data_IF_847852664313
#
_entry.id   IF_847852664313
#
_cell.length_a   1.000
_cell.length_b   1.000
_cell.length_c   1.000
_cell.angle_alpha   90.00
_cell.angle_beta   90.00
_cell.angle_gamma   90.00
#
_symmetry.space_group_name_H-M   'P 1'
#
loop_
_entity.id
_entity.type
_entity.pdbx_description
1 polymer ?
#
# COMPACT_ATOMS: atom_id res chain seq x y z
N UNK A 1 47.98 -77.84 21.99
CA UNK A 1 47.25 -76.79 23.07
C UNK A 1 47.30 -75.74 21.83
N UNK A 2 46.33 -75.76 21.17
CA UNK A 2 46.04 -74.05 20.53
C UNK A 2 45.45 -73.14 20.84
N UNK A 3 45.48 -72.18 21.26
CA UNK A 3 44.91 -70.79 22.42
C UNK A 3 44.05 -70.33 21.48
N UNK A 4 43.39 -70.43 21.49
CA UNK A 4 42.23 -69.50 21.20
C UNK A 4 41.77 -68.16 21.28
N UNK A 5 42.49 -66.82 20.59
CA UNK A 5 42.51 -65.78 20.51
C UNK A 5 41.33 -65.18 20.50
N UNK A 6 40.66 -63.66 21.39
CA UNK A 6 38.76 -64.09 21.08
C UNK A 6 39.11 -62.53 20.24
N UNK A 7 38.57 -62.28 19.01
CA UNK A 7 38.24 -61.23 17.98
C UNK A 7 37.30 -60.20 18.70
N UNK A 8 37.15 -59.09 18.86
CA UNK A 8 37.22 -57.92 19.44
C UNK A 8 35.84 -57.55 17.60
N UNK A 9 34.82 -57.51 18.40
CA UNK A 9 34.13 -56.96 17.48
C UNK A 9 33.56 -55.28 17.92
N UNK A 10 34.12 -54.33 17.28
CA UNK A 10 33.96 -52.79 17.21
C UNK A 10 32.76 -52.46 16.71
N UNK A 11 31.77 -52.34 17.40
CA UNK A 11 30.27 -51.93 16.75
C UNK A 11 30.76 -50.01 16.40
N UNK A 12 31.11 -49.90 15.81
CA UNK A 12 30.95 -48.31 15.29
C UNK A 12 29.45 -47.47 15.27
N UNK A 13 28.79 -47.14 16.33
CA UNK A 13 27.72 -46.55 16.26
C UNK A 13 27.53 -45.49 15.47
N UNK A 14 27.12 -45.57 13.90
CA UNK A 14 27.16 -44.18 13.58
C UNK A 14 25.66 -43.28 13.72
N UNK A 15 25.97 -42.21 14.65
CA UNK A 15 25.01 -41.51 14.70
C UNK A 15 24.61 -40.42 13.66
N UNK A 16 23.44 -40.57 12.65
CA UNK A 16 23.04 -39.69 11.86
C UNK A 16 22.47 -38.64 12.43
N UNK A 17 23.51 -37.34 12.92
CA UNK A 17 22.74 -36.13 13.31
C UNK A 17 21.77 -35.46 12.19
N UNK A 18 20.15 -35.75 12.54
CA UNK A 18 19.28 -35.27 11.53
C UNK A 18 19.41 -34.13 11.60
N UNK A 19 19.90 -32.91 10.96
CA UNK A 19 19.77 -31.30 11.05
C UNK A 19 18.53 -31.15 10.35
N UNK A 20 17.72 -31.03 11.24
CA UNK A 20 16.46 -30.63 10.56
C UNK A 20 16.72 -28.78 10.65
N UNK A 21 16.36 -28.45 9.39
CA UNK A 21 16.72 -27.17 8.90
C UNK A 21 15.56 -26.48 8.80
N UNK A 22 15.56 -25.59 10.45
CA UNK A 22 14.31 -24.64 10.71
C UNK A 22 14.03 -23.85 9.46
N UNK A 23 13.20 -24.20 8.60
CA UNK A 23 12.71 -22.93 7.39
C UNK A 23 11.47 -22.13 7.65
N UNK A 24 12.36 -21.75 8.81
CA UNK A 24 11.44 -20.51 9.63
C UNK A 24 10.45 -19.72 8.15
N UNK A 25 9.38 -19.73 8.36
CA UNK A 25 8.21 -19.14 7.47
C UNK A 25 8.53 -17.77 7.42
N UNK A 26 8.50 -17.19 6.16
CA UNK A 26 8.61 -16.11 5.83
C UNK A 26 7.28 -15.36 6.51
N UNK A 27 7.87 -14.01 6.86
CA UNK A 27 6.06 -13.24 7.14
C UNK A 27 5.82 -12.53 5.81
N UNK A 28 4.53 -12.74 5.91
CA UNK A 28 3.87 -12.12 5.20
C UNK A 28 3.83 -10.92 4.60
N UNK A 29 4.14 -9.96 5.49
CA UNK A 29 5.00 -8.32 5.23
C UNK A 29 6.17 -8.72 4.31
N UNK A 30 7.25 -9.52 4.91
CA UNK A 30 8.61 -9.83 4.21
C UNK A 30 8.27 -9.99 2.27
N UNK A 31 6.86 -11.12 2.81
CA UNK A 31 6.78 -11.66 1.07
C UNK A 31 6.28 -10.48 0.15
N UNK A 32 5.53 -9.33 0.96
CA UNK A 32 4.92 -7.92 0.17
C UNK A 32 6.34 -7.00 0.13
N UNK A 33 7.65 -7.16 0.68
CA UNK A 33 8.42 -6.64 0.41
C UNK A 33 9.59 -6.75 -0.85
N UNK A 34 9.23 -8.57 -0.60
CA UNK A 34 9.94 -9.04 -1.78
C UNK A 34 9.62 -8.72 -2.54
N UNK A 35 8.03 -8.62 -2.93
CA UNK A 35 7.13 -9.07 -4.65
C UNK A 35 7.67 -7.17 -5.22
N UNK A 36 7.40 -6.50 -4.32
CA UNK A 36 8.24 -4.74 -4.33
C UNK A 36 9.01 -4.51 -4.85
N UNK A 37 10.35 -5.36 -4.36
CA UNK A 37 11.48 -5.17 -4.79
C UNK A 37 11.84 -6.31 -6.19
N UNK A 38 11.01 -7.19 -6.08
CA UNK A 38 10.66 -7.74 -7.43
C UNK A 38 10.45 -6.66 -8.51
N UNK A 39 9.07 -6.23 -8.46
CA UNK A 39 8.47 -5.30 -9.54
C UNK A 39 9.68 -4.24 -9.88
N UNK A 40 10.46 -3.61 -8.60
CA UNK A 40 10.71 -2.70 -9.21
C UNK A 40 12.11 -3.10 -9.80
N UNK A 41 12.81 -4.07 -10.06
CA UNK A 41 13.78 -5.03 -10.86
C UNK A 41 12.87 -5.12 -11.81
N UNK A 42 11.98 -5.45 -12.05
CA UNK A 42 11.24 -6.41 -13.73
C UNK A 42 10.89 -4.56 -14.35
N UNK A 43 10.73 -3.66 -13.43
CA UNK A 43 10.83 -2.00 -14.09
C UNK A 43 11.95 -1.60 -14.46
N UNK A 44 12.69 -1.97 -13.84
CA UNK A 44 14.01 -1.68 -14.23
C UNK A 44 14.97 -2.42 -15.55
N UNK A 45 14.35 -3.53 -15.68
CA UNK A 45 15.13 -4.70 -16.82
C UNK A 45 14.57 -4.62 -17.63
N UNK A 46 12.43 -4.51 -18.05
CA UNK A 46 11.78 -4.65 -18.80
C UNK A 46 11.45 -3.35 -19.50
N UNK A 47 11.74 -1.89 -18.27
CA UNK A 47 11.29 -0.92 -18.69
C UNK A 47 9.29 -0.93 -17.78
N UNK A 48 8.92 0.42 -17.74
CA UNK A 48 7.70 0.82 -16.89
C UNK A 48 6.75 -0.22 -17.22
N UNK A 49 6.01 0.06 -18.52
CA UNK A 49 4.95 -0.31 -19.23
C UNK A 49 5.10 -2.22 -18.67
N UNK A 50 6.19 -2.87 -18.95
CA UNK A 50 6.32 -4.09 -18.89
C UNK A 50 6.37 -4.61 -18.00
N UNK A 51 7.04 -4.29 -16.53
CA UNK A 51 6.81 -4.00 -15.06
C UNK A 51 5.37 -4.10 -14.45
N UNK A 52 5.24 -2.55 -14.78
CA UNK A 52 3.33 -2.82 -14.47
C UNK A 52 2.37 -3.39 -15.18
N UNK A 53 2.59 -4.13 -16.09
CA UNK A 53 1.19 -5.23 -16.70
C UNK A 53 1.94 -6.45 -15.62
N UNK A 54 2.88 -6.78 -15.43
CA UNK A 54 3.68 -7.98 -14.89
C UNK A 54 3.24 -7.90 -13.60
N UNK A 55 2.65 -6.92 -12.47
CA UNK A 55 2.71 -6.99 -11.63
C UNK A 55 1.34 -7.22 -11.51
N UNK A 56 0.30 -5.95 -11.83
CA UNK A 56 -0.96 -5.61 -11.69
C UNK A 56 -1.62 -6.78 -11.90
N UNK A 57 -2.95 -6.68 -11.21
CA UNK A 57 -3.71 -7.85 -11.12
C UNK A 57 -4.67 -7.61 -12.91
N UNK A 58 -5.07 -8.96 -13.14
CA UNK A 58 -6.35 -8.74 -14.64
C UNK A 58 -7.04 -7.65 -14.07
N UNK A 59 -7.57 -6.91 -13.21
CA UNK A 59 -8.75 -6.05 -13.15
C UNK A 59 -7.75 -4.94 -11.84
N UNK A 60 -6.67 -4.80 -12.02
CA UNK A 60 -5.96 -3.44 -10.79
C UNK A 60 -6.06 -2.67 -11.72
N UNK A 61 -6.35 -1.50 -10.62
CA UNK A 61 -6.71 -0.49 -10.87
C UNK A 61 -5.30 0.65 -11.20
N UNK A 62 -5.42 1.46 -11.95
CA UNK A 62 -4.82 3.13 -11.62
C UNK A 62 -5.74 4.11 -11.55
N UNK A 63 -5.16 5.13 -11.66
CA UNK A 63 -5.67 6.54 -12.03
C UNK A 63 -4.74 7.34 -13.23
N UNK A 64 -5.68 7.83 -14.15
CA UNK A 64 -4.58 8.45 -15.24
C UNK A 64 -5.88 9.29 -16.18
N UNK A 65 -6.67 10.52 -15.37
CA UNK A 65 -6.58 10.83 -14.32
C UNK A 65 -7.54 9.71 -13.50
N UNK A 66 -8.99 9.21 -13.89
CA UNK A 66 -9.81 8.65 -13.63
C UNK A 66 -9.07 7.18 -13.18
N UNK A 67 -10.16 6.59 -12.60
CA UNK A 67 -10.27 4.61 -12.33
C UNK A 67 -10.40 4.34 -13.62
N UNK A 68 -8.68 3.68 -14.17
CA UNK A 68 -8.87 2.81 -14.90
C UNK A 68 -8.13 1.58 -15.12
N UNK A 69 -8.96 0.39 -15.74
CA UNK A 69 -7.83 -0.93 -15.88
C UNK A 69 -6.42 -0.50 -15.93
N UNK A 70 -5.31 -0.65 -15.19
CA UNK A 70 -3.90 -0.57 -15.14
C UNK A 70 -3.27 -1.31 -16.28
N UNK A 71 -3.70 -2.65 -16.72
CA UNK A 71 -2.88 -3.29 -17.44
C UNK A 71 -2.77 -2.97 -18.72
N UNK A 72 -4.35 -2.52 -19.11
CA UNK A 72 -4.40 -2.24 -20.34
C UNK A 72 -4.49 -0.48 -20.28
N UNK A 73 -4.02 0.27 -19.47
CA UNK A 73 -3.41 1.19 -19.70
C UNK A 73 -2.18 1.43 -20.10
N UNK A 74 -1.75 0.80 -19.21
CA UNK A 74 0.17 0.34 -19.63
C UNK A 74 -0.04 -0.20 -20.71
N UNK A 75 -0.09 -1.04 -21.40
CA UNK A 75 -0.17 -1.80 -22.48
C UNK A 75 -0.72 -0.57 -23.92
N UNK A 76 -1.52 0.08 -23.17
CA UNK A 76 -1.46 1.35 -24.87
C UNK A 76 -0.83 2.52 -24.49
N UNK A 77 0.27 2.20 -23.45
CA UNK A 77 0.99 3.67 -23.80
C UNK A 77 2.27 3.32 -24.52
N UNK A 78 2.84 4.33 -24.98
CA UNK A 78 4.15 4.32 -26.34
C UNK A 78 5.66 3.86 -25.04
N UNK A 79 6.38 2.90 -25.34
CA UNK A 79 7.25 3.15 -24.66
C UNK A 79 8.27 4.28 -24.34
N UNK A 80 8.67 4.11 -23.21
CA UNK A 80 9.54 5.45 -22.62
C UNK A 80 10.99 5.13 -22.42
N UNK A 81 11.66 6.18 -22.29
CA UNK A 81 13.32 5.90 -22.01
C UNK A 81 13.44 6.29 -20.33
N UNK A 82 12.01 6.75 -19.49
CA UNK A 82 11.73 6.98 -17.71
C UNK A 82 12.50 5.52 -17.43
N UNK A 83 13.23 6.23 -16.29
CA UNK A 83 13.42 5.64 -14.99
C UNK A 83 12.57 5.72 -13.91
N UNK A 84 11.54 4.81 -12.94
CA UNK A 84 10.88 4.80 -11.82
C UNK A 84 12.16 3.64 -10.86
N UNK A 85 12.61 4.41 -9.83
CA UNK A 85 12.97 3.25 -8.78
C UNK A 85 11.74 3.74 -7.44
N UNK A 86 11.71 2.94 -6.52
CA UNK A 86 11.22 3.24 -5.51
C UNK A 86 11.47 1.77 -4.54
N UNK A 87 10.75 2.70 -3.15
CA UNK A 87 11.14 1.86 -1.80
C UNK A 87 10.35 1.71 -1.13
N UNK A 88 9.35 0.81 -0.56
CA UNK A 88 8.56 0.69 0.19
C UNK A 88 8.90 1.17 1.82
N UNK A 89 8.22 1.69 2.24
CA UNK A 89 8.94 2.45 3.61
C UNK A 89 7.69 1.59 4.80
N UNK A 90 6.74 1.56 4.85
CA UNK A 90 5.42 1.00 5.28
C UNK A 90 4.79 -0.28 4.81
N UNK A 91 4.29 -1.33 5.15
CA UNK A 91 3.89 -2.62 4.70
C UNK A 91 2.89 -3.28 5.65
N UNK A 92 1.53 -3.75 5.63
CA UNK A 92 0.85 -3.89 6.29
C UNK A 92 -0.01 -4.88 5.66
N UNK A 93 -0.06 -5.92 6.09
CA UNK A 93 -1.07 -7.50 5.86
C UNK A 93 -2.23 -7.72 6.64
N UNK A 94 -3.11 -7.87 6.24
CA UNK A 94 -4.04 -8.65 6.66
C UNK A 94 -4.20 -9.92 7.55
N UNK A 95 -4.39 -9.78 9.02
CA UNK A 95 -4.50 -11.04 9.96
C UNK A 95 -4.67 -12.48 8.94
N UNK A 96 -5.48 -12.68 7.65
CA UNK A 96 -5.44 -13.55 6.83
C UNK A 96 -4.38 -13.94 5.87
N UNK A 97 -3.63 -12.93 5.51
CA UNK A 97 -2.85 -12.80 4.61
C UNK A 97 -3.30 -12.78 3.08
N UNK A 98 -4.95 -12.44 3.11
CA UNK A 98 -5.51 -12.10 1.80
C UNK A 98 -5.18 -10.98 0.82
N UNK A 99 -5.02 -9.95 1.77
CA UNK A 99 -5.18 -8.41 1.59
C UNK A 99 -3.51 -8.19 2.26
N UNK A 100 -3.26 -6.81 1.45
CA UNK A 100 -2.22 -5.95 2.33
C UNK A 100 -1.98 -4.82 1.23
N UNK A 101 -1.43 -3.52 1.75
CA UNK A 101 -0.88 -2.46 1.41
C UNK A 101 0.36 -2.11 1.90
N UNK A 102 0.80 -1.41 0.58
CA UNK A 102 2.55 -0.60 0.91
C UNK A 102 2.90 0.35 0.27
N UNK A 103 3.14 1.79 1.41
CA UNK A 103 3.55 2.98 1.14
C UNK A 103 4.88 2.57 0.63
N UNK A 104 5.33 3.61 -0.12
CA UNK A 104 6.57 3.58 -0.39
C UNK A 104 7.01 5.59 -0.73
N UNK A 105 8.41 5.63 -0.86
CA UNK A 105 8.59 6.97 -1.79
C UNK A 105 9.30 6.00 -2.97
N UNK A 106 9.37 7.07 -4.23
CA UNK A 106 9.67 7.33 -5.62
C UNK A 106 10.21 8.27 -6.29
N UNK A 107 11.59 7.80 -7.06
CA UNK A 107 11.70 9.18 -8.09
C UNK A 107 11.63 8.74 -9.28
N UNK A 108 10.59 9.26 -9.96
CA UNK A 108 10.53 9.25 -11.19
C UNK A 108 11.66 10.24 -12.12
N UNK A 109 12.14 9.80 -13.12
CA UNK A 109 13.31 10.38 -14.38
C UNK A 109 13.02 10.25 -16.00
N UNK A 110 12.63 11.31 -16.59
CA UNK A 110 11.40 11.25 -17.88
C UNK A 110 12.90 10.64 -18.74
N UNK A 111 13.71 10.97 -18.68
CA UNK A 111 14.86 10.55 -19.78
C UNK A 111 15.83 9.14 -19.23
N UNK A 112 15.44 8.80 -18.31
CA UNK A 112 16.33 7.36 -18.04
C UNK A 112 16.88 7.79 -16.27
N UNK A 113 17.73 7.05 -16.06
CA UNK A 113 17.92 6.91 -14.81
C UNK A 113 19.05 7.72 -14.80
N UNK A 114 19.86 8.35 -15.58
CA UNK A 114 20.98 9.72 -15.87
C UNK A 114 20.63 11.00 -16.45
N UNK A 115 19.29 11.33 -15.80
CA UNK A 115 18.64 12.16 -15.92
C UNK A 115 18.26 13.42 -14.81
N UNK A 116 18.93 14.19 -15.04
CA UNK A 116 19.11 15.48 -13.50
C UNK A 116 18.00 15.72 -13.11
N UNK A 117 16.46 15.83 -14.21
CA UNK A 117 15.12 15.37 -13.67
C UNK A 117 14.74 15.02 -12.64
N UNK A 118 14.43 15.56 -11.72
CA UNK A 118 13.59 14.23 -10.62
C UNK A 118 12.48 14.71 -10.25
N UNK A 119 11.39 13.82 -10.43
CA UNK A 119 10.40 13.97 -9.37
C UNK A 119 10.09 13.08 -8.50
N UNK A 120 9.90 13.69 -7.28
CA UNK A 120 9.81 12.88 -5.79
C UNK A 120 8.12 12.47 -5.59
N UNK A 121 7.93 11.17 -5.41
CA UNK A 121 6.97 10.85 -5.51
C UNK A 121 6.39 10.05 -4.30
N UNK A 122 4.97 9.95 -3.84
CA UNK A 122 5.45 8.67 -2.63
C UNK A 122 4.17 8.05 -3.09
N UNK A 123 3.75 6.49 -3.32
CA UNK A 123 2.64 5.84 -3.74
C UNK A 123 1.92 4.75 -2.69
N UNK A 124 0.77 4.41 -2.97
CA UNK A 124 -0.11 3.76 -2.55
C UNK A 124 -0.24 2.78 -3.14
N UNK A 125 0.19 1.01 -2.90
CA UNK A 125 -0.61 -0.22 -3.50
C UNK A 125 -1.21 -0.92 -2.72
N UNK A 126 -1.86 -1.69 -3.37
CA UNK A 126 -3.01 -2.81 -2.64
C UNK A 126 -2.83 -3.46 -3.37
N UNK A 127 -2.67 -5.01 -2.35
CA UNK A 127 -1.78 -6.21 -3.23
C UNK A 127 -3.24 -7.30 -2.44
N UNK A 128 -2.96 -8.44 -3.40
CA UNK A 128 -4.38 -9.18 -3.31
C UNK A 128 -3.34 -10.83 -3.66
N UNK A 129 -3.33 -11.69 -2.32
CA UNK A 129 -2.99 -13.02 -2.95
C UNK A 129 -3.90 -13.69 -3.76
N UNK A 130 -2.79 -14.22 -4.50
CA UNK A 130 -3.63 -15.01 -5.93
C UNK A 130 -3.57 -16.55 -5.19
N UNK A 131 -4.41 -17.36 -6.12
CA UNK A 131 -4.73 -18.69 -5.85
C UNK A 131 -3.41 -19.55 -5.76
N UNK A 132 -2.11 -18.92 -6.66
CA UNK A 132 -0.96 -19.78 -6.75
C UNK A 132 -0.03 -19.51 -5.28
N UNK A 133 -0.33 -18.50 -4.59
CA UNK A 133 -0.11 -17.93 -3.35
C UNK A 133 0.85 -16.29 -3.28
N UNK A 134 1.14 -16.15 -4.61
CA UNK A 134 1.94 -14.89 -5.04
C UNK A 134 0.95 -13.67 -5.06
N UNK A 135 1.41 -12.34 -5.14
CA UNK A 135 0.84 -11.33 -4.44
C UNK A 135 1.16 -10.67 -6.15
N UNK A 136 -0.46 -10.26 -6.43
CA UNK A 136 -0.47 -9.05 -7.86
C UNK A 136 -1.46 -7.57 -6.94
N UNK A 137 -0.94 -6.73 -7.28
CA UNK A 137 -1.19 -5.24 -6.92
C UNK A 137 -2.59 -4.92 -7.47
N UNK A 138 -3.84 -5.36 -6.82
CA UNK A 138 -5.22 -4.42 -7.30
C UNK A 138 -5.56 -3.20 -7.16
N UNK A 139 -4.34 -2.35 -6.81
CA UNK A 139 -4.81 -1.15 -6.89
C UNK A 139 -3.39 -0.44 -6.95
N UNK A 140 -2.65 0.63 -7.73
CA UNK A 140 -1.38 1.45 -7.61
C UNK A 140 -1.66 2.61 -7.75
N UNK A 141 -1.32 3.55 -7.21
CA UNK A 141 -1.77 5.04 -6.81
C UNK A 141 -0.36 5.65 -6.17
N UNK A 142 -0.31 7.04 -6.58
CA UNK A 142 0.56 7.96 -6.01
C UNK A 142 0.48 9.24 -5.91
N UNK A 143 1.10 10.33 -5.24
CA UNK A 143 1.10 11.60 -5.33
C UNK A 143 2.34 12.37 -5.62
N UNK A 144 2.60 13.53 -6.47
CA UNK A 144 4.02 14.23 -6.53
C UNK A 144 3.95 14.47 -5.47
N UNK A 145 5.15 15.59 -5.15
CA UNK A 145 5.55 16.50 -4.29
C UNK A 145 7.06 16.90 -4.06
N UNK A 146 7.39 18.47 -3.83
CA UNK A 146 8.58 18.93 -3.32
C UNK A 146 9.45 17.55 -2.84
N UNK A 147 11.23 18.07 -3.69
CA UNK A 147 11.91 16.72 -2.84
C UNK A 147 12.39 16.69 -1.17
N UNK A 148 11.83 15.48 -0.62
CA UNK A 148 11.88 16.07 0.76
C UNK A 148 13.11 16.19 1.71
N UNK A 149 13.19 16.53 2.38
CA UNK A 149 14.28 16.98 3.47
C UNK A 149 15.45 15.24 3.71
N UNK A 150 14.25 14.04 4.17
CA UNK A 150 15.18 12.82 4.30
C UNK A 150 14.25 11.81 3.43
N UNK A 151 15.06 11.19 2.85
CA UNK A 151 14.24 10.06 2.20
C UNK A 151 14.55 8.58 2.92
N UNK A 152 13.23 8.56 3.79
CA UNK A 152 13.57 6.73 4.60
C UNK A 152 13.90 5.95 3.47
N UNK A 153 14.90 4.69 4.24
CA UNK A 153 15.18 3.67 3.36
C UNK A 153 14.91 2.20 4.06
N UNK A 154 14.52 2.34 5.16
CA UNK A 154 14.00 1.55 6.10
C UNK A 154 12.94 1.13 6.25
N UNK A 155 11.79 0.05 6.06
CA UNK A 155 10.87 -0.46 6.03
C UNK A 155 10.41 -0.80 7.23
N UNK A 156 8.62 -0.63 7.17
CA UNK A 156 8.51 -1.10 9.21
C UNK A 156 7.22 -1.62 8.91
N UNK A 157 6.73 -2.89 9.45
CA UNK A 157 5.34 -3.31 9.55
C UNK A 157 4.98 -3.52 10.65
N UNK A 158 3.45 -3.12 11.53
CA UNK A 158 3.36 -2.94 12.43
C UNK A 158 2.98 -4.76 12.60
N UNK A 159 3.34 -5.02 13.65
CA UNK A 159 2.22 -6.33 14.27
C UNK A 159 1.22 -6.74 13.64
N UNK A 160 0.98 -8.18 13.13
CA UNK A 160 -0.14 -8.60 12.83
C UNK A 160 -1.38 -8.50 13.89
N UNK A 161 -2.26 -7.96 14.51
CA UNK A 161 -3.05 -7.94 15.05
C UNK A 161 -3.49 -9.69 14.96
N UNK A 162 -3.09 -10.63 15.74
CA UNK A 162 -3.49 -11.76 16.02
C UNK A 162 -4.93 -11.83 16.59
N UNK A 163 -5.80 -12.39 16.17
CA UNK A 163 -7.12 -13.14 16.34
C UNK A 163 -7.82 -11.85 16.58
N UNK A 164 -7.94 -10.66 16.52
CA UNK A 164 -9.38 -9.79 16.52
C UNK A 164 -10.14 -10.51 15.63
N UNK A 165 -11.19 -10.87 16.47
CA UNK A 165 -12.60 -11.03 16.13
C UNK A 165 -13.41 -9.66 15.06
N UNK A 166 -13.27 -10.00 13.98
CA UNK A 166 -13.79 -9.50 12.90
C UNK A 166 -15.41 -9.47 13.34
N UNK A 167 -16.09 -8.46 14.27
CA UNK A 167 -17.30 -8.61 14.62
C UNK A 167 -18.29 -8.29 13.61
N UNK A 168 -17.67 -7.03 12.92
CA UNK A 168 -18.45 -5.66 11.61
C UNK A 168 -17.58 -5.53 11.02
N UNK A 169 -18.04 -4.79 9.13
CA UNK A 169 -17.11 -4.72 8.50
C UNK A 169 -16.75 -3.60 8.44
N UNK A 170 -15.76 -3.09 7.66
CA UNK A 170 -14.83 -1.67 7.39
C UNK A 170 -15.95 -0.79 6.80
N UNK A 171 -17.00 -1.57 6.05
CA UNK A 171 -17.87 -1.17 5.67
C UNK A 171 -18.66 -0.30 6.98
N UNK A 172 -19.30 -1.00 7.78
CA UNK A 172 -20.28 -0.11 8.68
C UNK A 172 -19.36 0.63 9.39
N UNK A 173 -18.61 1.14 9.36
CA UNK A 173 -17.56 2.12 10.18
C UNK A 173 -17.16 3.40 9.15
N UNK A 174 -17.04 2.83 7.62
CA UNK A 174 -17.12 3.69 6.76
C UNK A 174 -17.65 4.78 6.04
N UNK A 175 -19.53 4.21 6.50
CA UNK A 175 -20.85 5.20 6.36
C UNK A 175 -20.93 6.02 7.62
N UNK A 176 -20.33 5.90 8.87
CA UNK A 176 -20.24 6.69 9.71
C UNK A 176 -19.01 7.82 9.84
N UNK A 177 -17.98 7.80 9.41
CA UNK A 177 -17.06 8.57 9.19
C UNK A 177 -17.24 9.43 7.97
N UNK A 178 -18.26 9.10 6.81
CA UNK A 178 -18.57 9.64 5.89
C UNK A 178 -19.56 10.58 5.99
N UNK A 179 -20.90 10.25 6.82
CA UNK A 179 -21.62 11.01 7.56
C UNK A 179 -21.08 11.94 8.51
N UNK A 180 -20.19 11.91 9.46
CA UNK A 180 -19.58 12.68 9.91
C UNK A 180 -19.01 13.81 9.63
N UNK A 181 -18.25 13.59 8.64
CA UNK A 181 -17.46 14.73 7.70
C UNK A 181 -18.73 15.48 7.32
N UNK A 182 -19.71 15.32 6.75
CA UNK A 182 -20.85 15.83 6.15
C UNK A 182 -21.64 17.03 6.95
N UNK A 183 -21.57 15.72 8.60
CA UNK A 183 -22.56 16.82 9.35
C UNK A 183 -22.00 17.48 10.69
N UNK A 184 -20.51 16.99 10.57
CA UNK A 184 -19.73 17.32 11.91
C UNK A 184 -18.31 18.36 11.34
N UNK A 185 -17.88 17.88 10.22
CA UNK A 185 -16.73 18.56 9.49
C UNK A 185 -15.67 17.59 9.34
N UNK A 186 -14.58 17.97 8.45
CA UNK A 186 -13.48 16.90 8.29
C UNK A 186 -12.71 16.46 9.74
N UNK A 187 -12.13 17.55 10.33
CA UNK A 187 -11.34 17.52 11.14
C UNK A 187 -12.14 16.58 12.42
N UNK A 188 -13.60 16.67 12.63
CA UNK A 188 -13.99 15.93 13.92
C UNK A 188 -14.24 14.45 13.41
N UNK A 189 -14.26 14.24 11.95
CA UNK A 189 -14.60 12.89 11.63
C UNK A 189 -12.90 12.14 11.45
N UNK A 190 -11.93 12.89 11.04
CA UNK A 190 -10.41 12.50 11.01
C UNK A 190 -10.04 11.95 12.36
N UNK A 191 -10.09 13.04 13.38
CA UNK A 191 -10.06 13.00 14.32
C UNK A 191 -10.30 11.48 14.92
N UNK A 192 -11.84 11.02 15.20
CA UNK A 192 -12.41 9.94 15.24
C UNK A 192 -12.17 8.57 14.57
N UNK A 193 -11.93 8.63 13.20
CA UNK A 193 -11.73 7.88 12.34
C UNK A 193 -10.01 7.45 12.43
N UNK A 194 -9.19 8.25 12.22
CA UNK A 194 -7.90 8.07 11.77
C UNK A 194 -7.28 7.17 12.80
N UNK A 195 -6.18 6.10 12.13
CA UNK A 195 -5.48 5.75 13.19
C UNK A 195 -4.06 6.69 13.56
N UNK A 196 -3.27 6.22 14.83
CA UNK A 196 -2.57 7.09 15.46
C UNK A 196 -0.95 7.38 14.24
N UNK A 197 -0.92 6.34 13.56
CA UNK A 197 0.09 5.90 12.86
C UNK A 197 -0.24 5.79 11.08
N UNK A 198 -1.39 6.31 10.51
CA UNK A 198 -1.95 6.91 9.43
C UNK A 198 -1.36 7.83 8.68
N UNK A 199 -1.37 7.49 7.54
CA UNK A 199 -0.64 8.36 6.56
C UNK A 199 -1.53 9.20 5.54
N UNK A 200 -1.38 10.23 5.38
CA UNK A 200 -2.32 11.23 4.70
C UNK A 200 -1.72 11.63 3.66
N UNK A 201 -2.29 11.26 2.49
CA UNK A 201 -1.25 11.67 1.09
C UNK A 201 -2.22 12.56 0.23
N UNK A 202 -1.70 14.11 0.68
CA UNK A 202 -1.99 14.88 -0.79
C UNK A 202 -1.16 15.28 -1.82
N UNK A 203 -1.86 15.26 -2.71
CA UNK A 203 -0.53 15.62 -4.19
C UNK A 203 -0.20 17.14 -4.07
N UNK A 204 0.88 17.69 -4.58
CA UNK A 204 1.97 18.53 -4.05
C UNK A 204 2.85 18.48 -2.81
N UNK A 205 1.78 17.59 -1.66
CA UNK A 205 2.49 18.10 -0.42
C UNK A 205 3.65 16.20 -0.09
N UNK A 206 4.39 16.09 0.46
CA UNK A 206 4.99 15.12 1.22
C UNK A 206 4.16 14.72 2.36
N UNK A 207 4.10 12.96 2.68
CA UNK A 207 2.83 12.72 3.43
C UNK A 207 2.82 13.00 4.85
N UNK A 208 1.77 13.56 5.37
CA UNK A 208 1.90 13.70 6.70
C UNK A 208 1.68 12.21 7.20
N UNK A 209 2.69 11.89 8.06
CA UNK A 209 2.47 10.58 8.75
C UNK A 209 2.33 10.87 10.20
N UNK A 210 1.04 10.04 10.75
CA UNK A 210 0.84 10.08 11.97
C UNK A 210 -0.23 11.12 11.92
N UNK A 211 -1.63 10.72 13.43
CA UNK A 211 -2.28 11.45 13.30
C UNK A 211 -2.43 12.94 13.46
N UNK A 212 -1.18 13.34 14.69
CA UNK A 212 -1.42 14.34 14.85
C UNK A 212 -0.62 15.40 13.76
N UNK A 213 0.34 14.94 12.78
CA UNK A 213 0.65 15.72 11.60
C UNK A 213 -0.37 15.91 10.97
N UNK A 214 -1.47 14.43 10.28
CA UNK A 214 -2.51 14.73 9.74
C UNK A 214 -3.53 16.05 10.04
N UNK A 215 -3.90 15.77 11.61
CA UNK A 215 -5.18 16.95 12.10
C UNK A 215 -4.41 18.16 11.94
N UNK A 216 -3.05 18.32 12.18
CA UNK A 216 -2.55 19.86 11.90
C UNK A 216 -2.85 20.02 10.72
N UNK A 217 -2.86 19.13 9.56
CA UNK A 217 -2.99 20.14 8.10
C UNK A 217 -4.74 20.18 7.94
N UNK A 218 -5.01 19.19 8.48
CA UNK A 218 -6.67 18.99 8.10
C UNK A 218 -7.39 20.60 9.06
N UNK A 219 -6.57 21.19 10.15
CA UNK A 219 -7.15 21.96 10.68
C UNK A 219 -6.42 23.61 10.10
N UNK A 220 -5.53 23.64 9.33
CA UNK A 220 -5.29 24.37 9.04
C UNK A 220 -5.71 24.73 7.44
N UNK A 221 -6.43 23.94 6.52
CA UNK A 221 -7.01 23.92 5.40
C UNK A 221 -8.17 24.00 5.85
N UNK A 222 -9.04 23.02 6.34
CA UNK A 222 -10.70 23.15 6.81
C UNK A 222 -11.08 22.87 5.70
N UNK A 223 -10.72 21.45 4.76
CA UNK A 223 -11.39 21.58 3.13
C UNK A 223 -13.14 20.78 3.71
N UNK A 224 -14.13 21.61 2.95
CA UNK A 224 -15.34 20.89 2.64
C UNK A 224 -15.32 19.99 1.80
N UNK A 225 -15.06 18.54 2.51
CA UNK A 225 -14.94 17.13 1.23
C UNK A 225 -16.22 16.79 1.34
N UNK A 226 -16.89 16.92 -0.11
CA UNK A 226 -17.87 15.71 -0.48
C UNK A 226 -17.25 14.41 -1.00
N UNK A 227 -17.99 13.50 -0.64
CA UNK A 227 -17.50 12.01 -1.45
C UNK A 227 -18.27 11.40 -1.65
N UNK A 228 -18.42 10.66 -3.13
CA UNK A 228 -19.31 9.84 -4.05
C UNK A 228 -19.90 9.10 -2.99
N UNK A 229 -20.98 8.60 -3.22
CA UNK A 229 -21.50 7.58 -2.85
C UNK A 229 -21.17 6.03 -3.25
N UNK A 230 -20.93 6.23 -4.68
CA UNK A 230 -20.28 4.75 -5.65
C UNK A 230 -19.06 4.67 -5.20
N UNK A 231 -19.01 3.29 -4.25
CA UNK A 231 -17.33 3.24 -3.79
C UNK A 231 -17.15 1.71 -4.38
N UNK A 232 -15.59 1.39 -4.83
CA UNK A 232 -15.15 0.46 -4.79
C UNK A 232 -14.68 -0.01 -3.26
N UNK A 233 -15.00 -1.32 -2.94
CA UNK A 233 -14.64 -1.57 -1.45
C UNK A 233 -14.19 -2.94 -1.71
N UNK A 234 -13.18 -3.27 -1.02
CA UNK A 234 -12.77 -5.06 -0.69
C UNK A 234 -12.41 -4.81 0.82
N UNK A 235 -12.58 -6.06 1.58
CA UNK A 235 -12.61 -6.54 2.73
C UNK A 235 -11.92 -7.84 2.97
N UNK A 236 -10.44 -8.01 3.06
CA UNK A 236 -10.31 -9.32 3.91
C UNK A 236 -9.70 -9.19 5.66
N UNK A 237 -10.51 -9.71 6.04
CA UNK A 237 -10.00 -9.92 7.55
C UNK A 237 -10.06 -8.97 8.11
N UNK A 238 -9.23 -8.06 8.93
CA UNK A 238 -9.14 -6.85 9.74
C UNK A 238 -8.47 -5.77 8.66
N UNK A 239 -8.63 -6.03 7.69
CA UNK A 239 -7.81 -5.29 6.24
C UNK A 239 -9.04 -4.58 5.28
N UNK A 240 -9.26 -3.52 5.10
CA UNK A 240 -10.19 -3.27 3.96
C UNK A 240 -9.55 -1.88 3.01
N UNK A 241 -9.98 -2.03 1.90
CA UNK A 241 -10.16 -0.15 1.12
C UNK A 241 -11.00 0.10 0.28
N UNK A 242 -10.98 1.42 0.03
CA UNK A 242 -12.19 1.86 -0.59
C UNK A 242 -11.53 2.91 -1.55
N UNK A 243 -11.83 2.85 -2.77
CA UNK A 243 -11.72 4.01 -3.96
C UNK A 243 -13.28 4.44 -4.01
N UNK A 244 -13.44 6.02 -4.76
CA UNK A 244 -14.40 6.57 -5.33
C UNK A 244 -13.73 7.90 -6.21
N UNK A 245 -14.98 8.67 -5.96
CA UNK A 245 -14.55 10.14 -6.16
C UNK A 245 -14.46 11.27 -5.09
N UNK A 246 -13.68 12.27 -5.14
CA UNK A 246 -14.96 13.13 -4.00
C UNK A 246 -14.51 14.68 -4.39
N UNK A 247 -14.95 15.74 -4.22
CA UNK A 247 -14.76 17.00 -4.54
C UNK A 247 -15.01 17.57 -3.41
N UNK A 248 -14.20 19.26 -3.52
CA UNK A 248 -13.55 20.16 -2.55
C UNK A 248 -14.74 21.34 -2.87
N UNK A 249 -15.76 21.48 -2.28
CA UNK A 249 -16.92 23.18 -2.37
C UNK A 249 -15.86 24.20 -1.28
N UNK A 250 -16.21 25.35 -2.01
CA UNK A 250 -16.09 26.36 -1.01
C UNK A 250 -17.38 26.94 -0.22
N UNK A 251 -17.12 27.84 0.65
CA UNK A 251 -18.49 28.45 1.08
C UNK A 251 -19.62 28.57 0.09
N UNK A 252 -19.40 28.76 -0.96
CA UNK A 252 -20.87 29.26 -1.76
C UNK A 252 -21.16 27.79 -2.39
N UNK A 253 -20.73 26.63 -2.17
CA UNK A 253 -20.88 25.48 -2.74
C UNK A 253 -20.41 25.09 -3.91
N UNK A 254 -19.82 26.15 -4.68
CA UNK A 254 -19.10 26.00 -5.68
C UNK A 254 -17.77 24.37 -6.23
N UNK A 255 -17.49 23.77 -6.45
CA UNK A 255 -16.79 22.89 -6.77
C UNK A 255 -15.08 23.43 -6.84
N UNK A 256 -14.23 23.55 -5.98
CA UNK A 256 -13.27 24.26 -6.21
C UNK A 256 -11.85 22.92 -6.52
N UNK A 257 -11.98 21.37 -6.25
CA UNK A 257 -11.46 20.38 -6.81
C UNK A 257 -12.02 19.35 -6.76
N UNK A 258 -11.52 18.73 -7.63
CA UNK A 258 -12.54 17.06 -7.86
C UNK A 258 -11.41 16.10 -7.71
N UNK A 259 -11.40 14.66 -7.33
CA UNK A 259 -10.64 13.99 -7.85
C UNK A 259 -10.88 12.60 -7.17
N UNK A 260 -9.71 11.22 -7.49
CA UNK A 260 -10.19 10.05 -6.84
C UNK A 260 -9.56 10.46 -5.51
N UNK A 261 -10.38 9.18 -4.39
CA UNK A 261 -9.08 9.35 -3.49
C UNK A 261 -8.94 7.32 -3.32
N UNK A 262 -8.59 6.94 -2.32
CA UNK A 262 -8.24 6.01 -1.68
C UNK A 262 -8.13 5.49 -0.07
N UNK A 263 -9.42 5.02 0.64
CA UNK A 263 -8.46 4.84 2.09
C UNK A 263 -8.34 3.18 2.25
N UNK A 264 -7.44 3.32 3.26
CA UNK A 264 -6.92 1.92 4.00
C UNK A 264 -7.71 1.66 5.22
N UNK A 265 -8.72 0.90 5.16
CA UNK A 265 -8.77 0.67 6.43
C UNK A 265 -8.43 -0.34 7.66
N UNK A 266 -7.75 -0.66 8.36
CA UNK A 266 -7.11 -1.78 9.44
C UNK A 266 -8.27 -1.48 10.72
N UNK A 267 -8.45 -2.66 10.94
CA UNK A 267 -9.03 -3.02 12.55
C UNK A 267 -7.92 -3.67 13.53
N UNK A 268 -7.90 -2.50 14.94
CA UNK A 268 -7.17 -2.60 15.66
C UNK A 268 -7.67 -2.24 16.73
N UNK A 269 -7.23 -3.29 17.84
CA UNK A 269 -8.26 -3.07 18.94
C UNK A 269 -9.71 -3.05 18.81
N UNK A 270 -10.37 -3.92 18.53
CA UNK A 270 -11.75 -4.06 17.79
C UNK A 270 -12.33 -2.37 17.14
N UNK A 271 -11.61 -1.74 16.75
CA UNK A 271 -11.82 -0.27 16.13
C UNK A 271 -11.40 -0.38 14.68
N UNK A 272 -12.41 -0.09 13.88
CA UNK A 272 -11.87 -0.06 12.25
C UNK A 272 -11.40 1.37 12.26
N UNK A 273 -10.30 2.00 11.59
CA UNK A 273 -9.29 3.18 11.77
C UNK A 273 -8.75 3.00 10.19
N UNK A 274 -8.85 4.19 9.78
CA UNK A 274 -8.31 4.89 8.34
C UNK A 274 -6.93 5.00 8.82
N UNK A 275 -6.18 4.00 8.00
CA UNK A 275 -4.81 3.52 7.91
C UNK A 275 -3.51 4.39 7.23
N UNK A 276 -4.32 4.50 6.34
CA UNK A 276 -4.09 5.37 5.16
C UNK A 276 -5.18 5.97 4.25
N UNK A 277 -4.94 6.80 3.78
CA UNK A 277 -5.81 8.41 3.06
C UNK A 277 -5.36 8.90 1.66
N UNK A 278 -5.49 8.74 0.70
CA UNK A 278 -4.77 9.33 -0.47
C UNK A 278 -6.04 10.03 -0.96
N UNK A 279 -5.51 11.32 -1.40
CA UNK A 279 -5.96 12.33 -2.59
C UNK A 279 -5.34 12.38 -4.06
N UNK A 280 -5.96 12.07 -5.07
CA UNK A 280 -5.77 12.32 -6.84
C UNK A 280 -6.59 13.49 -7.11
N UNK A 281 -6.18 14.68 -7.45
CA UNK A 281 -7.14 15.56 -8.02
C UNK A 281 -6.63 15.50 -9.62
N UNK A 282 -8.34 15.69 -9.79
CA UNK A 282 -8.60 15.55 -11.55
C UNK A 282 -8.18 16.84 -11.86
N UNK A 283 -7.35 17.14 -12.87
CA UNK A 283 -6.84 18.18 -13.50
C UNK A 283 -8.58 18.71 -14.13
N UNK A 284 -8.93 20.28 -13.87
CA UNK A 284 -10.20 20.65 -15.23
C UNK A 284 -10.34 20.26 -16.49
N UNK A 285 -10.92 20.08 -16.98
CA UNK A 285 -11.41 19.91 -18.54
C UNK A 285 -10.93 21.24 -19.33
N UNK A 286 -9.97 20.46 -19.59
CA UNK A 286 -9.21 22.33 -20.79
C UNK A 286 -8.16 22.56 -20.16
N UNK A 287 -6.95 22.30 -19.07
CA UNK A 287 -5.38 22.97 -19.13
C UNK A 287 -4.94 21.84 -19.66
#
# INVERSE_FOLDING_TARGET
>A
MLESKPMKVIFALFTSALLASLVFAQSPAQKIYDTERAFEKAVAEKGINSGFIEYLSADGLIFNPEAQNGREAWKNRPPSPASLTWNPIWIEVSSNGALAYSIGNGIYQPKGKDDTTQYFTHYLSIWSRQPNGEYKAVLDAGINHPKPATIPTEWKSPPVSGNEKVLNSAGDHAVPFYTMVETDGVVKAYKTFLADDAFLMRDGNVPYFGKAAALSYLESTKPAIKFSKRKTFLEAGDLAWVSSLYSIVDRSGKETERGNFVQVWKLRNGKWQIAADLFLPIPPKGQ
#
